data_IF_807296119657
#
_entry.id   IF_807296119657
#
_cell.length_a   1.000
_cell.length_b   1.000
_cell.length_c   1.000
_cell.angle_alpha   90.00
_cell.angle_beta   90.00
_cell.angle_gamma   90.00
#
_symmetry.space_group_name_H-M   'P 1'
#
loop_
_entity.id
_entity.type
_entity.pdbx_description
1 polymer ?
#
# COMPACT_ATOMS: atom_id res chain seq x y z
N UNK A 1 11.05 -0.65 -14.32
CA UNK A 1 11.08 -1.79 -14.00
C UNK A 1 10.94 -1.60 -12.64
N UNK A 2 10.92 -2.34 -11.84
CA UNK A 2 10.87 -2.09 -10.28
C UNK A 2 11.30 -1.60 -9.49
N UNK A 3 12.74 -2.07 -9.64
CA UNK A 3 14.08 -2.10 -8.99
C UNK A 3 14.57 -0.75 -9.27
N UNK A 4 14.61 -0.38 -10.41
CA UNK A 4 14.98 1.34 -11.04
C UNK A 4 14.42 2.26 -10.36
N UNK A 5 12.84 2.24 -10.21
CA UNK A 5 12.11 2.84 -9.43
C UNK A 5 12.61 3.34 -7.94
N UNK A 6 12.65 1.80 -7.41
CA UNK A 6 12.66 1.31 -5.89
C UNK A 6 14.55 2.43 -5.53
N UNK A 7 15.08 2.27 -6.67
CA UNK A 7 16.53 2.94 -6.28
C UNK A 7 16.06 4.73 -6.43
N UNK A 8 15.77 4.87 -6.90
CA UNK A 8 15.43 6.08 -7.17
C UNK A 8 14.62 6.85 -6.23
N UNK A 9 13.84 6.24 -5.37
CA UNK A 9 13.42 6.29 -4.03
C UNK A 9 14.48 6.44 -3.06
N UNK A 10 15.07 5.46 -3.14
CA UNK A 10 16.19 5.66 -2.32
C UNK A 10 17.57 6.47 -2.88
N UNK A 11 17.56 6.94 -4.09
CA UNK A 11 18.84 7.73 -4.77
C UNK A 11 19.38 8.72 -3.75
N UNK A 12 18.83 9.67 -2.93
CA UNK A 12 19.48 10.26 -1.77
C UNK A 12 20.57 9.51 -0.85
N UNK A 13 20.02 8.24 -0.49
CA UNK A 13 21.34 7.14 0.48
C UNK A 13 22.42 7.20 -0.80
N UNK A 14 21.94 6.82 -1.59
CA UNK A 14 22.96 6.23 -2.69
C UNK A 14 23.65 7.34 -2.37
N UNK A 15 23.48 8.72 -3.00
CA UNK A 15 24.45 9.50 -3.36
C UNK A 15 25.37 9.76 -2.28
N UNK A 16 24.81 9.61 -0.87
CA UNK A 16 25.30 10.25 0.97
C UNK A 16 26.97 8.94 0.62
N UNK A 17 26.54 7.51 -0.10
CA UNK A 17 27.37 6.74 -0.09
C UNK A 17 28.66 6.67 -0.88
N UNK A 18 29.86 6.54 -0.30
CA UNK A 18 31.18 7.22 -0.74
C UNK A 18 31.51 5.88 -1.43
N UNK A 19 31.63 5.81 -2.93
CA UNK A 19 32.21 5.02 -3.49
C UNK A 19 32.09 3.33 -3.58
N UNK A 20 31.31 2.89 -2.34
CA UNK A 20 31.23 1.26 -2.45
C UNK A 20 29.88 0.82 -2.83
N UNK A 21 29.90 -0.51 -3.04
CA UNK A 21 28.72 -1.21 -3.69
C UNK A 21 27.86 -0.74 -2.36
N UNK A 22 26.82 -0.64 -3.09
CA UNK A 22 24.91 -0.30 -1.77
C UNK A 22 24.23 -1.43 -2.56
N UNK A 23 23.94 -2.10 -1.65
CA UNK A 23 23.31 -3.13 -1.55
C UNK A 23 22.10 -3.11 -1.02
N UNK A 24 20.69 -3.26 -1.23
CA UNK A 24 19.62 -3.46 -0.27
C UNK A 24 18.89 -4.68 -1.21
N UNK A 25 18.96 -5.80 -0.41
CA UNK A 25 18.27 -7.03 -0.58
C UNK A 25 16.97 -7.21 -1.29
N UNK A 26 16.53 -8.05 -1.19
CA UNK A 26 14.55 -7.77 -1.77
C UNK A 26 13.91 -7.66 -0.25
N UNK A 27 14.26 -8.00 0.60
CA UNK A 27 13.67 -7.88 1.74
C UNK A 27 13.76 -6.33 2.43
N UNK A 28 15.06 -5.82 2.15
CA UNK A 28 15.06 -4.05 2.74
C UNK A 28 14.36 -3.44 2.03
N UNK A 29 14.03 -3.86 0.41
CA UNK A 29 13.34 -2.97 -0.12
C UNK A 29 11.64 -3.56 -0.35
N UNK A 30 11.33 -4.21 -0.21
CA UNK A 30 10.43 -4.95 0.55
C UNK A 30 9.90 -3.72 1.82
N UNK A 31 10.51 -3.74 2.84
CA UNK A 31 10.42 -2.94 4.07
C UNK A 31 10.33 -1.46 3.86
N UNK A 32 11.03 -1.07 3.27
CA UNK A 32 11.28 0.65 3.02
C UNK A 32 10.12 0.77 1.95
N UNK A 33 9.37 0.02 1.16
CA UNK A 33 8.16 0.86 0.56
C UNK A 33 7.06 0.37 1.47
N UNK A 34 7.06 -0.46 2.11
CA UNK A 34 5.91 -0.95 3.21
C UNK A 34 5.92 0.36 3.89
N UNK A 35 6.89 0.20 4.70
CA UNK A 35 7.10 1.73 5.99
C UNK A 35 6.32 2.91 5.24
N UNK A 36 6.89 3.17 3.81
CA UNK A 36 6.56 4.13 3.55
C UNK A 36 4.98 4.55 2.81
N UNK A 37 4.52 3.32 2.38
CA UNK A 37 2.93 3.44 2.47
C UNK A 37 2.64 3.34 3.58
N UNK A 38 2.87 2.81 4.77
CA UNK A 38 2.52 3.29 6.09
C UNK A 38 2.17 4.36 6.85
N UNK A 39 3.87 4.82 6.61
CA UNK A 39 3.89 6.26 7.17
C UNK A 39 3.40 7.63 6.23
N UNK A 40 3.20 7.64 5.01
CA UNK A 40 2.95 8.54 4.46
C UNK A 40 1.54 8.16 3.37
N UNK A 41 1.15 7.15 3.53
CA UNK A 41 -0.59 6.95 3.23
C UNK A 41 -1.54 6.57 4.02
N UNK A 42 -1.31 5.46 4.84
CA UNK A 42 -2.26 5.15 5.71
C UNK A 42 -2.69 5.71 6.88
N UNK A 43 -1.13 6.13 7.40
CA UNK A 43 -1.58 6.91 8.70
C UNK A 43 -1.51 8.46 8.24
N UNK A 44 -1.56 9.23 7.48
CA UNK A 44 -1.93 10.20 7.02
C UNK A 44 -3.59 10.42 6.55
N UNK A 45 -3.94 9.60 6.13
CA UNK A 45 -5.12 9.44 5.44
C UNK A 45 -6.45 8.66 5.84
N UNK A 46 -5.66 7.25 5.65
CA UNK A 46 -7.30 5.89 6.02
C UNK A 46 -6.90 5.48 7.08
N UNK A 47 -6.13 5.69 7.94
CA UNK A 47 -6.45 5.34 9.51
C UNK A 47 -7.39 6.18 10.53
N UNK A 48 -7.66 7.38 9.74
CA UNK A 48 -8.68 8.06 10.33
C UNK A 48 -10.33 6.99 10.73
N UNK A 49 -10.53 6.37 9.84
CA UNK A 49 -11.45 5.97 9.64
C UNK A 49 -11.35 4.27 9.87
N UNK A 50 -10.05 3.55 9.42
CA UNK A 50 -9.29 2.64 9.29
C UNK A 50 -8.68 2.54 10.37
N UNK A 51 -8.80 2.78 11.56
CA UNK A 51 -7.97 2.88 12.37
C UNK A 51 -8.57 3.25 13.90
N UNK A 52 -7.28 2.84 15.32
CA UNK A 52 -7.93 3.15 16.57
C UNK A 52 -8.98 2.83 17.12
N UNK A 53 -9.87 2.12 16.64
CA UNK A 53 -11.04 2.48 17.04
C UNK A 53 -11.21 0.47 17.24
N UNK A 54 -11.82 0.20 17.81
CA UNK A 54 -12.66 -1.52 18.70
C UNK A 54 -13.41 -1.53 17.19
N UNK A 55 -14.39 -0.95 16.45
CA UNK A 55 -15.19 -1.19 15.18
C UNK A 55 -14.56 -0.43 13.92
N UNK A 56 -13.26 -0.15 13.76
CA UNK A 56 -13.14 0.65 12.48
C UNK A 56 -13.95 0.24 10.94
N UNK A 57 -14.24 1.21 10.34
CA UNK A 57 -14.75 1.25 9.08
C UNK A 57 -14.49 -0.72 7.99
N UNK A 58 -15.59 -0.84 7.81
CA UNK A 58 -15.59 -2.46 6.68
C UNK A 58 -14.82 -3.09 7.91
N UNK A 59 -14.10 -3.42 8.80
CA UNK A 59 -13.45 -4.14 10.02
C UNK A 59 -11.94 -4.33 9.49
N UNK A 60 -11.80 -2.79 8.81
CA UNK A 60 -10.24 -3.01 8.54
C UNK A 60 -9.36 -2.13 9.30
N UNK A 61 -8.02 -2.66 9.81
CA UNK A 61 -7.58 -1.92 10.45
C UNK A 61 -6.24 -1.38 9.20
N UNK A 62 -5.74 -0.12 9.57
CA UNK A 62 -5.13 0.81 8.89
C UNK A 62 -4.04 0.96 9.74
N UNK A 63 -3.56 0.76 11.16
CA UNK A 63 -2.86 1.18 12.10
C UNK A 63 -1.42 0.23 11.46
N UNK A 64 -0.47 1.13 11.93
CA UNK A 64 0.93 0.33 11.63
C UNK A 64 1.34 -1.28 12.03
N UNK A 65 0.90 -1.47 13.56
CA UNK A 65 0.18 -2.95 13.92
C UNK A 65 -0.73 -3.60 13.57
N UNK A 66 -1.56 -3.40 12.59
CA UNK A 66 -2.58 -4.05 11.95
C UNK A 66 -2.69 -4.11 10.41
N UNK A 67 -2.22 -3.25 9.94
CA UNK A 67 -2.52 -3.14 8.78
C UNK A 67 -1.68 -3.90 7.59
N UNK A 68 -0.77 -4.87 7.48
CA UNK A 68 -0.24 -5.90 6.77
C UNK A 68 -1.23 -7.04 6.79
N UNK A 69 -1.84 -7.99 8.43
CA UNK A 69 -2.48 -8.65 8.20
C UNK A 69 -3.93 -8.57 8.02
N UNK A 70 -4.36 -7.18 8.18
CA UNK A 70 -5.52 -6.90 7.53
C UNK A 70 -5.94 -6.30 6.18
N UNK A 71 -4.82 -6.52 5.74
CA UNK A 71 -5.27 -6.21 4.01
C UNK A 71 -4.44 -7.61 2.95
N UNK A 72 -3.36 -8.22 3.64
CA UNK A 72 -3.37 -9.31 2.73
C UNK A 72 -3.36 -10.52 2.49
N UNK A 73 -4.00 -10.85 1.60
CA UNK A 73 -5.24 -12.11 1.85
C UNK A 73 -6.18 -12.28 1.99
N UNK A 74 -6.69 -10.87 2.58
CA UNK A 74 -8.20 -11.10 3.43
C UNK A 74 -9.20 -10.58 2.47
N UNK A 75 -10.53 -11.64 3.25
CA UNK A 75 -11.43 -11.44 2.28
C UNK A 75 -11.86 -9.66 2.03
N UNK A 76 -12.71 -9.15 1.58
CA UNK A 76 -13.58 -7.69 1.59
C UNK A 76 -14.22 -8.13 2.63
N UNK A 77 -15.27 -7.45 3.42
CA UNK A 77 -16.30 -7.65 3.89
C UNK A 77 -17.63 -6.44 3.21
N UNK A 78 -17.18 -5.84 2.32
CA UNK A 78 -18.52 -4.64 1.56
C UNK A 78 -18.05 -5.38 0.15
N UNK A 79 -17.28 -6.29 -0.54
CA UNK A 79 -17.21 -6.39 -1.72
C UNK A 79 -17.09 -7.94 -2.29
N UNK A 80 -18.50 -8.67 -2.39
CA UNK A 80 -18.61 -9.70 -2.76
C UNK A 80 -17.06 -10.47 -3.43
N UNK A 81 -16.66 -11.47 -3.17
CA UNK A 81 -15.70 -12.51 -3.58
C UNK A 81 -14.61 -11.42 -4.20
N UNK A 82 -14.35 -10.55 -3.01
CA UNK A 82 -12.95 -9.69 -3.31
C UNK A 82 -12.08 -9.93 -2.37
N UNK A 83 -11.21 -9.33 -2.62
CA UNK A 83 -9.80 -10.03 -1.54
C UNK A 83 -9.17 -8.21 -1.44
N UNK A 84 -8.81 -7.90 -0.40
CA UNK A 84 -8.41 -6.43 -0.03
C UNK A 84 -6.73 -6.48 -0.82
N UNK A 85 -5.94 -6.92 -0.57
CA UNK A 85 -4.98 -7.31 -1.35
C UNK A 85 -4.55 -8.81 -1.95
N UNK A 86 -4.33 -8.92 -3.17
CA UNK A 86 -4.08 -9.82 -3.71
C UNK A 86 -2.45 -9.69 -4.07
N UNK A 87 -1.06 -10.46 -3.34
CA UNK A 87 -0.05 -10.22 -3.49
C UNK A 87 0.04 -10.85 -5.15
N UNK A 88 0.57 -9.80 -6.05
CA UNK A 88 1.04 -10.07 -7.06
C UNK A 88 0.27 -9.66 -8.28
N UNK A 89 -1.10 -8.66 -7.88
CA UNK A 89 -1.83 -8.72 -8.27
C UNK A 89 -2.35 -7.32 -7.91
N UNK A 90 -1.98 -5.93 -7.96
CA UNK A 90 -2.65 -5.53 -7.32
C UNK A 90 -3.80 -5.66 -8.27
N UNK A 91 -4.35 -5.22 -9.83
CA UNK A 91 -5.71 -4.90 -10.51
C UNK A 91 -6.49 -5.41 -10.09
N UNK A 92 -6.13 -6.63 -9.41
CA UNK A 92 -7.63 -7.31 -8.58
C UNK A 92 -7.46 -7.26 -7.06
N UNK A 93 -7.02 -6.26 -6.87
CA UNK A 93 -6.83 -5.96 -5.29
C UNK A 93 -7.85 -4.72 -5.18
N UNK A 94 -8.69 -5.37 -4.24
CA UNK A 94 -9.99 -4.43 -3.45
C UNK A 94 -8.99 -2.80 -3.28
N UNK A 95 -7.98 -3.19 -2.32
CA UNK A 95 -7.38 -1.33 -2.20
C UNK A 95 -7.05 -0.24 -3.34
N UNK A 96 -6.52 -1.07 -4.58
CA UNK A 96 -6.07 -0.71 -5.55
C UNK A 96 -7.70 -0.08 -6.12
N UNK A 97 -8.57 -1.16 -6.63
CA UNK A 97 -9.81 -0.57 -6.96
C UNK A 97 -10.53 0.85 -5.88
N UNK A 98 -11.08 0.66 -4.77
CA UNK A 98 -11.00 1.70 -4.56
C UNK A 98 -10.86 3.32 -4.31
N UNK A 99 -9.36 3.06 -4.22
CA UNK A 99 -8.52 4.02 -4.47
C UNK A 99 -7.90 4.92 -5.80
N UNK A 100 -8.33 3.92 -6.67
CA UNK A 100 -8.64 4.83 -8.50
C UNK A 100 -9.59 5.12 -9.30
N UNK A 101 -9.76 6.03 -9.28
CA UNK A 101 -10.91 6.45 -10.19
C UNK A 101 -11.25 5.72 -11.40
N UNK A 102 -12.78 5.39 -11.82
CA UNK A 102 -13.50 4.53 -12.85
C UNK A 102 -13.48 3.01 -12.23
N UNK A 103 -13.88 2.65 -10.76
CA UNK A 103 -13.99 1.58 -10.70
C UNK A 103 -15.14 2.03 -9.58
N UNK A 104 -16.40 1.09 -9.91
CA UNK A 104 -17.36 1.27 -9.52
C UNK A 104 -18.47 -0.20 -8.35
N UNK A 105 -17.74 0.12 -6.88
CA UNK A 105 -17.64 -1.05 -6.48
C UNK A 105 -19.38 -1.27 -5.33
N UNK A 106 -19.87 -0.37 -5.32
CA UNK A 106 -21.36 -0.13 -4.45
C UNK A 106 -21.13 0.25 -3.43
N UNK A 107 -20.04 0.75 -3.38
CA UNK A 107 -19.37 1.12 -1.54
C UNK A 107 -20.49 2.16 -1.03
N UNK A 108 -21.07 2.54 -0.15
CA UNK A 108 -21.57 3.45 1.16
C UNK A 108 -20.38 4.51 0.63
N UNK A 109 -19.23 4.27 0.98
CA UNK A 109 -18.32 5.82 1.00
C UNK A 109 -17.61 5.68 -0.45
N UNK A 110 -17.02 6.78 -0.86
CA UNK A 110 -16.35 6.93 -2.23
C UNK A 110 -14.89 7.25 -1.82
N UNK A 111 -13.84 6.48 -1.79
CA UNK A 111 -12.67 6.58 -1.67
C UNK A 111 -11.82 7.67 -3.02
N UNK A 112 -12.64 8.00 -3.73
CA UNK A 112 -11.66 8.49 -5.13
C UNK A 112 -11.53 10.02 -4.53
N UNK A 113 -10.47 9.86 -4.68
CA UNK A 113 -9.46 11.40 -4.93
C UNK A 113 -8.90 11.41 -3.28
N UNK A 114 -9.15 10.24 -2.24
CA UNK A 114 -8.81 10.71 -1.23
C UNK A 114 -7.30 10.67 -1.16
N UNK A 115 -6.89 9.88 -2.07
CA UNK A 115 -5.05 10.15 -2.45
C UNK A 115 -4.91 10.42 -3.94
N UNK A 116 -4.30 11.84 -3.99
CA UNK A 116 -4.02 12.56 -5.10
C UNK A 116 -3.00 12.54 -5.37
N UNK A 117 -2.12 11.97 -4.89
CA UNK A 117 -0.95 11.76 -5.36
C UNK A 117 -0.73 10.54 -6.45
N UNK A 118 -0.17 10.96 -7.65
CA UNK A 118 -0.12 9.55 -8.39
C UNK A 118 1.45 8.85 -8.14
N UNK A 119 2.20 9.09 -7.37
CA UNK A 119 3.31 8.53 -6.72
C UNK A 119 2.66 7.88 -5.56
N UNK A 120 2.08 7.97 -4.77
CA UNK A 120 1.18 7.12 -3.91
C UNK A 120 0.67 6.16 -4.19
N UNK A 121 -0.50 6.24 -5.37
CA UNK A 121 -0.82 5.61 -5.85
C UNK A 121 0.25 4.23 -6.76
N UNK A 122 0.79 4.29 -7.01
CA UNK A 122 1.84 4.01 -7.95
C UNK A 122 2.34 3.07 -7.12
N UNK A 123 3.06 3.77 -5.45
CA UNK A 123 3.77 3.15 -4.51
C UNK A 123 2.84 1.85 -4.05
N UNK A 124 1.81 2.23 -3.71
CA UNK A 124 0.87 0.95 -3.32
C UNK A 124 0.99 0.02 -4.26
N UNK A 125 0.56 0.20 -5.58
CA UNK A 125 1.03 -1.04 -6.66
C UNK A 125 1.70 -1.62 -7.12
N UNK A 126 2.70 -0.73 -6.43
CA UNK A 126 4.05 -1.81 -7.18
C UNK A 126 4.30 -2.86 -5.97
N UNK A 127 3.80 -2.11 -4.45
CA UNK A 127 4.05 -3.13 -3.17
C UNK A 127 3.31 -4.29 -3.76
N UNK A 128 1.89 -4.06 -4.02
CA UNK A 128 1.43 -5.34 -4.09
C UNK A 128 2.07 -6.44 -5.21
N UNK A 129 2.22 -5.68 -6.54
CA UNK A 129 2.99 -6.21 -7.32
C UNK A 129 4.31 -7.00 -7.25
N UNK A 130 4.87 -6.48 -5.96
CA UNK A 130 6.32 -7.12 -5.84
C UNK A 130 6.16 -8.18 -4.66
N UNK A 131 5.00 -8.54 -3.93
CA UNK A 131 4.51 -9.05 -3.45
C UNK A 131 3.79 -9.55 -2.06
N UNK A 132 3.58 -7.91 -1.94
CA UNK A 132 2.72 -7.38 -0.60
C UNK A 132 3.45 -7.62 0.71
N UNK A 133 4.28 -7.53 0.98
CA UNK A 133 5.41 -8.23 1.67
C UNK A 133 5.40 -6.57 2.96
N UNK A 134 6.02 -7.32 4.08
CA UNK A 134 5.68 -6.25 4.91
C UNK A 134 7.37 -5.85 5.24
#
# INVERSE_FOLDING_TARGET
RLRKRVLTYQSLDVASISGDTLYMDAGQVDAHMYAAIQENIFDKTCAQCHGGSTSPAAGLYLTADKSHASLVNQPSTQVEDGIRVIPGNAEESILHKVINPGNVLGLGFSHENMITSSTDLRLIDEWINAGAKE
#
